data_IF_243826915084
#
_entry.id   IF_243826915084
#
_cell.length_a   1.000
_cell.length_b   1.000
_cell.length_c   1.000
_cell.angle_alpha   90.00
_cell.angle_beta   90.00
_cell.angle_gamma   90.00
#
_symmetry.space_group_name_H-M   'P 1'
#
loop_
_entity.id
_entity.type
_entity.pdbx_description
1 polymer ?
#
# COMPACT_ATOMS: atom_id res chain seq x y z
N UNK A 1 5.58 -3.15 20.27
CA UNK A 1 6.15 -1.55 20.08
C UNK A 1 6.74 -1.37 18.46
N UNK A 2 7.64 -1.92 18.23
CA UNK A 2 8.72 -1.73 16.84
C UNK A 2 7.66 -1.84 15.73
N UNK A 3 6.88 -3.36 15.96
CA UNK A 3 5.64 -3.55 14.90
C UNK A 3 4.64 -2.27 14.61
N UNK A 4 3.92 -1.82 15.60
CA UNK A 4 2.67 -1.31 15.69
C UNK A 4 3.93 0.37 15.15
N UNK A 5 4.37 0.86 15.37
CA UNK A 5 5.32 2.15 15.02
C UNK A 5 6.03 2.38 13.43
N UNK A 6 6.48 0.63 12.88
CA UNK A 6 6.83 0.49 11.64
C UNK A 6 6.03 0.47 10.38
N UNK A 7 4.58 -0.09 11.39
CA UNK A 7 3.09 -0.48 10.03
C UNK A 7 2.99 0.95 9.35
N UNK A 8 2.21 2.30 10.11
CA UNK A 8 2.38 3.62 9.44
C UNK A 8 3.31 3.82 9.26
N UNK A 9 4.87 3.83 9.40
CA UNK A 9 5.92 4.22 8.19
C UNK A 9 5.68 3.62 7.00
N UNK A 10 5.39 2.46 7.32
CA UNK A 10 5.56 1.92 5.75
C UNK A 10 4.11 1.82 4.83
N UNK A 11 2.80 2.64 5.13
CA UNK A 11 2.13 2.91 5.50
C UNK A 11 2.21 4.20 4.34
N UNK A 12 2.89 5.32 5.08
CA UNK A 12 3.73 6.78 4.55
C UNK A 12 4.04 6.04 2.84
N UNK A 13 5.18 5.46 3.00
CA UNK A 13 5.86 5.09 1.85
C UNK A 13 4.76 4.75 0.67
N UNK A 14 3.91 3.57 1.06
CA UNK A 14 3.00 3.15 0.11
C UNK A 14 2.12 4.37 -0.35
N UNK A 15 1.42 5.64 0.41
CA UNK A 15 0.50 6.92 -0.13
C UNK A 15 1.97 7.76 -0.77
N UNK A 16 3.25 7.59 -0.19
CA UNK A 16 3.75 8.11 -1.08
C UNK A 16 4.29 7.85 -2.67
N UNK A 17 4.51 6.43 -2.77
CA UNK A 17 4.49 5.98 -3.83
C UNK A 17 3.82 6.81 -5.00
N UNK A 18 2.20 6.48 -4.57
CA UNK A 18 1.07 6.64 -5.12
C UNK A 18 1.04 8.10 -5.39
N UNK A 19 1.31 9.14 -4.45
CA UNK A 19 1.25 10.49 -4.50
C UNK A 19 2.36 10.97 -5.63
N UNK A 20 3.50 10.22 -5.61
CA UNK A 20 4.64 10.30 -6.46
C UNK A 20 4.42 9.51 -8.06
N UNK A 21 3.55 8.55 -8.49
CA UNK A 21 2.75 8.38 -9.45
C UNK A 21 1.85 9.29 -9.86
N UNK A 22 1.29 9.86 -8.89
CA UNK A 22 0.44 10.97 -9.63
C UNK A 22 0.59 12.17 -10.20
N UNK A 23 2.04 12.65 -9.79
CA UNK A 23 2.78 13.53 -9.89
C UNK A 23 3.90 13.37 -11.65
N UNK A 24 4.05 12.06 -11.70
CA UNK A 24 4.65 11.57 -13.27
C UNK A 24 3.94 11.05 -14.10
N UNK A 25 2.30 10.86 -13.76
CA UNK A 25 1.76 10.06 -14.53
C UNK A 25 0.35 11.06 -14.77
N UNK A 26 0.27 12.17 -14.91
CA UNK A 26 -0.79 13.31 -15.08
C UNK A 26 -1.78 13.15 -14.99
N UNK A 27 -2.29 12.00 -15.98
CA UNK A 27 -3.40 11.26 -16.75
C UNK A 27 -4.14 10.50 -15.64
N UNK A 28 -3.03 9.91 -15.03
CA UNK A 28 -3.91 8.92 -13.47
C UNK A 28 -4.12 9.87 -12.43
N UNK A 29 -3.52 11.36 -12.71
CA UNK A 29 -4.51 11.99 -11.63
C UNK A 29 -5.51 12.84 -11.90
N UNK A 30 -5.57 13.13 -13.38
CA UNK A 30 -7.11 13.42 -13.95
C UNK A 30 -8.40 12.68 -13.79
N UNK A 31 -7.43 10.77 -13.69
CA UNK A 31 -8.77 10.18 -13.39
C UNK A 31 -9.33 10.04 -12.35
N UNK A 32 -8.07 10.30 -11.35
CA UNK A 32 -8.55 10.28 -9.82
C UNK A 32 -9.36 11.81 -9.37
N UNK A 33 -9.27 12.82 -9.85
CA UNK A 33 -9.32 14.29 -9.41
C UNK A 33 -10.03 14.09 -7.84
N UNK A 34 -11.31 13.73 -7.86
CA UNK A 34 -12.14 13.75 -6.74
C UNK A 34 -12.03 12.36 -5.70
N UNK A 35 -11.42 11.81 -6.08
CA UNK A 35 -11.25 10.06 -5.26
C UNK A 35 -9.58 10.00 -4.97
N UNK A 36 -8.72 11.16 -5.13
CA UNK A 36 -7.49 11.22 -4.85
C UNK A 36 -7.07 10.76 -3.39
N UNK A 37 -7.72 11.59 -2.74
CA UNK A 37 -7.63 11.45 -1.10
C UNK A 37 -8.22 10.30 -0.19
N UNK A 38 -9.66 10.05 -1.00
CA UNK A 38 -9.80 8.38 -0.91
C UNK A 38 -9.18 7.43 -1.48
N UNK A 39 -8.15 7.60 -2.72
CA UNK A 39 -7.39 6.59 -2.77
C UNK A 39 -5.84 6.37 -2.53
N UNK A 40 -5.69 7.48 -1.83
CA UNK A 40 -4.29 7.86 -0.76
C UNK A 40 -4.60 7.04 0.48
N UNK A 41 -5.64 7.49 0.70
CA UNK A 41 -6.40 6.61 2.41
C UNK A 41 -6.15 4.98 2.01
N UNK A 42 -6.95 4.56 1.04
CA UNK A 42 -7.22 2.82 0.96
C UNK A 42 -5.83 2.47 0.96
N UNK A 43 -4.70 3.35 0.05
CA UNK A 43 -3.33 2.82 -0.30
C UNK A 43 -2.72 2.78 0.98
N UNK A 44 -2.62 3.58 2.09
CA UNK A 44 -2.17 3.76 3.10
C UNK A 44 -2.46 3.00 4.02
N UNK A 45 -3.65 2.36 4.36
CA UNK A 45 -4.09 1.61 5.11
C UNK A 45 -3.83 -0.13 4.75
N UNK A 46 -4.09 -0.41 3.65
CA UNK A 46 -3.60 -1.41 2.78
C UNK A 46 -2.17 -2.01 3.25
N UNK A 47 -1.24 -0.61 2.68
CA UNK A 47 0.05 -0.92 3.57
C UNK A 47 0.66 -0.99 4.90
N UNK A 48 -0.35 -0.37 5.72
CA UNK A 48 -0.07 0.01 7.17
C UNK A 48 -0.49 -1.95 7.87
N UNK A 49 -1.55 -2.09 7.30
CA UNK A 49 -2.82 -3.35 7.58
C UNK A 49 -1.47 -5.04 7.27
N UNK A 50 -0.90 -4.75 6.00
CA UNK A 50 0.12 -5.63 5.33
C UNK A 50 1.11 -5.76 6.26
N UNK A 51 1.68 -4.96 6.40
CA UNK A 51 3.03 -4.78 7.08
C UNK A 51 2.31 -4.87 8.49
N UNK A 52 1.64 -4.74 8.94
CA UNK A 52 1.42 -4.78 10.81
C UNK A 52 0.77 -6.37 11.03
N UNK A 53 -0.06 -6.62 9.97
CA UNK A 53 -0.39 -8.53 10.17
C UNK A 53 1.04 -8.99 9.53
N UNK A 54 1.75 -8.64 8.66
CA UNK A 54 2.77 -9.47 7.57
C UNK A 54 4.09 -9.59 8.79
N UNK A 55 4.30 -8.44 9.97
CA UNK A 55 5.95 -8.25 10.67
C UNK A 55 5.98 -9.54 11.68
N UNK A 56 4.95 -10.28 12.07
CA UNK A 56 5.14 -11.40 12.93
C UNK A 56 5.67 -11.18 14.20
N UNK A 57 6.26 -12.00 14.89
CA UNK A 57 6.73 -11.89 16.68
C UNK A 57 8.26 -11.42 16.21
N UNK A 58 8.94 -11.63 15.18
CA UNK A 58 10.34 -11.40 14.99
C UNK A 58 10.46 -9.88 15.36
N UNK A 59 11.99 -9.41 15.71
CA UNK A 59 12.30 -8.00 16.09
C UNK A 59 12.51 -7.53 14.45
N UNK A 60 13.14 -8.05 14.00
CA UNK A 60 12.92 -7.09 12.46
C UNK A 60 12.95 -8.10 11.29
N UNK A 61 12.23 -8.31 9.90
CA UNK A 61 11.77 -9.01 9.52
C UNK A 61 12.60 -9.33 8.54
N UNK A 62 12.83 -10.48 7.46
CA UNK A 62 13.88 -10.45 6.92
C UNK A 62 13.62 -9.52 5.09
N UNK A 63 14.78 -9.73 4.16
CA UNK A 63 14.62 -9.10 3.22
C UNK A 63 13.20 -9.89 2.16
N UNK A 64 13.36 -11.25 2.46
CA UNK A 64 12.68 -11.70 1.29
C UNK A 64 11.21 -11.77 1.71
N UNK A 65 10.79 -11.74 3.64
CA UNK A 65 9.78 -11.22 3.73
C UNK A 65 9.25 -10.04 3.61
N UNK A 66 9.84 -9.10 4.03
CA UNK A 66 9.51 -7.74 3.40
C UNK A 66 8.97 -7.51 1.61
N UNK A 67 9.69 -8.58 1.03
CA UNK A 67 9.22 -8.38 -0.72
C UNK A 67 8.06 -8.70 -0.38
N UNK A 68 7.66 -10.32 -0.25
CA UNK A 68 6.16 -10.63 0.06
C UNK A 68 5.51 -9.89 0.72
N UNK A 69 5.51 -9.13 1.54
CA UNK A 69 4.46 -7.77 2.48
C UNK A 69 4.55 -6.97 1.48
N UNK A 70 5.60 -6.52 0.20
CA UNK A 70 5.61 -5.04 -0.25
C UNK A 70 4.25 -5.85 -1.69
N UNK A 71 4.74 -7.18 -2.05
CA UNK A 71 3.56 -7.77 -2.98
C UNK A 71 2.80 -7.63 -3.08
N UNK A 72 2.14 -7.68 -1.54
CA UNK A 72 0.64 -7.97 -0.75
C UNK A 72 0.44 -6.93 -0.69
N UNK A 73 0.79 -5.86 -0.43
CA UNK A 73 0.37 -4.26 -0.23
C UNK A 73 -0.09 -3.64 -1.86
N UNK A 74 0.96 -4.09 -2.38
CA UNK A 74 0.86 -3.64 -3.76
C UNK A 74 -0.92 -4.76 -4.30
N UNK A 75 -0.97 -5.48 -4.17
CA UNK A 75 -2.30 -6.75 -4.22
C UNK A 75 -3.55 -5.95 -3.65
N UNK A 76 -3.40 -5.43 -2.45
CA UNK A 76 -4.34 -5.23 -1.64
C UNK A 76 -4.39 -3.51 -1.80
N UNK A 77 -3.84 -2.95 -2.41
CA UNK A 77 -3.58 -1.53 -2.64
C UNK A 77 -5.37 -1.27 -3.58
N UNK A 78 -4.94 -1.82 -4.88
CA UNK A 78 -6.66 -1.34 -5.52
C UNK A 78 -7.54 -1.76 -4.70
N UNK A 79 -7.89 -2.88 -3.87
CA UNK A 79 -9.30 -3.08 -3.45
C UNK A 79 -9.90 -2.33 -2.28
N UNK A 80 -8.38 -1.85 -1.49
CA UNK A 80 -8.73 -0.78 -0.59
C UNK A 80 -9.00 0.70 -0.92
N UNK A 81 -8.22 0.69 -1.94
CA UNK A 81 -8.29 2.39 -2.44
C UNK A 81 -10.40 2.50 -3.43
N UNK A 82 -10.68 1.18 -4.08
CA UNK A 82 -11.63 0.96 -4.17
C UNK A 82 -12.98 1.53 -3.13
N UNK A 83 -12.81 0.58 -2.01
CA UNK A 83 -13.67 0.87 -0.94
C UNK A 83 -13.52 1.77 -0.16
N UNK A 84 -12.65 3.03 -0.08
CA UNK A 84 -12.08 4.11 0.26
C UNK A 84 -12.99 5.37 -0.46
N UNK A 85 -12.83 5.20 -2.05
CA UNK A 85 -13.25 6.02 -2.55
C UNK A 85 -15.10 5.67 -2.47
N UNK A 86 -15.44 4.60 -2.69
CA UNK A 86 -16.83 3.70 -2.22
C UNK A 86 -17.27 4.53 -1.14
N UNK A 87 -16.88 4.26 -0.09
CA UNK A 87 -17.47 5.07 1.16
C UNK A 87 -17.51 6.51 1.36
N UNK A 88 -16.67 7.09 0.30
CA UNK A 88 -16.57 8.53 -0.18
C UNK A 88 -17.53 9.44 -0.40
N UNK A 89 -18.51 8.30 -1.94
CA UNK A 89 -19.06 8.64 -2.86
C UNK A 89 -20.60 8.87 -2.39
N UNK A 90 -20.87 10.34 -2.24
CA UNK A 90 -22.54 10.56 -2.24
C UNK A 90 -23.32 9.32 -2.46
N UNK A 91 -24.82 9.74 -2.34
CA UNK A 91 -26.17 8.48 -2.37
C UNK A 91 -25.97 7.91 -3.53
N UNK A 92 -25.59 8.40 -4.69
CA UNK A 92 -25.86 8.35 -6.30
C UNK A 92 -24.65 6.84 -6.23
N UNK A 93 -23.23 7.00 -5.68
CA UNK A 93 -22.38 5.96 -6.15
C UNK A 93 -22.31 4.75 -5.30
N UNK A 94 -23.43 4.89 -4.15
CA UNK A 94 -23.01 3.22 -3.61
C UNK A 94 -24.09 2.10 -4.09
N UNK A 95 -25.06 2.72 -4.97
CA UNK A 95 -25.72 2.33 -5.90
C UNK A 95 -24.98 1.04 -7.27
N UNK A 96 -23.91 2.04 -7.25
CA UNK A 96 -22.84 1.80 -8.56
C UNK A 96 -21.79 0.87 -8.23
N UNK A 97 -22.04 0.47 -6.81
CA UNK A 97 -20.68 -1.04 -6.08
C UNK A 97 -21.53 -1.92 -5.98
N UNK A 98 -22.05 -2.56 -6.92
CA UNK A 98 -22.14 -4.23 -6.96
C UNK A 98 -20.24 -4.84 -6.60
N UNK A 99 -20.86 -5.66 -5.61
CA UNK A 99 -19.04 -6.40 -5.39
C UNK A 99 -18.67 -6.84 -6.70
N UNK A 100 -19.12 -7.06 -8.15
CA UNK A 100 -19.46 -7.35 -9.46
C UNK A 100 -18.35 -6.30 -9.81
N UNK A 101 -18.77 -4.83 -9.77
CA UNK A 101 -17.96 -3.72 -10.49
C UNK A 101 -16.96 -3.40 -9.14
N UNK A 102 -16.40 -3.67 -8.12
CA UNK A 102 -15.59 -3.67 -7.07
C UNK A 102 -14.61 -4.52 -7.62
N UNK A 103 -14.93 -5.69 -7.80
CA UNK A 103 -13.35 -7.03 -8.30
C UNK A 103 -13.31 -6.44 -9.77
N UNK A 104 -14.33 -5.98 -10.75
CA UNK A 104 -13.74 -5.96 -11.87
C UNK A 104 -13.10 -4.69 -12.18
N UNK A 105 -12.84 -3.49 -11.36
CA UNK A 105 -12.12 -2.08 -11.13
C UNK A 105 -10.81 -3.09 -10.75
N UNK A 106 -11.02 -3.56 -9.52
CA UNK A 106 -9.74 -3.81 -9.12
C UNK A 106 -8.68 -4.97 -9.65
N UNK A 107 -9.34 -5.66 -10.96
CA UNK A 107 -8.63 -6.66 -11.57
C UNK A 107 -8.73 -5.86 -12.82
N UNK A 108 -8.82 -4.76 -13.15
CA UNK A 108 -8.21 -3.75 -14.21
C UNK A 108 -7.24 -2.86 -14.15
N UNK A 109 -7.48 -2.81 -12.87
CA UNK A 109 -6.38 -1.68 -11.83
C UNK A 109 -5.07 -2.85 -11.84
N UNK A 110 -5.28 -3.72 -11.39
CA UNK A 110 -4.40 -4.61 -11.26
C UNK A 110 -3.40 -5.12 -12.60
N UNK A 111 -4.13 -5.44 -13.89
CA UNK A 111 -3.40 -5.53 -14.90
C UNK A 111 -3.03 -5.23 -15.64
N UNK A 112 -3.24 -3.86 -15.44
CA UNK A 112 -2.54 -2.40 -16.08
C UNK A 112 -1.54 -1.80 -15.46
N UNK A 113 -1.64 -1.75 -14.38
CA UNK A 113 -0.47 -0.76 -12.84
C UNK A 113 0.31 -2.07 -12.84
N UNK A 114 0.04 -3.48 -12.66
CA UNK A 114 0.26 -4.53 -11.81
C UNK A 114 2.24 -4.27 -12.70
N UNK A 115 2.50 -4.83 -13.83
CA UNK A 115 3.63 -5.11 -14.24
C UNK A 115 4.75 -3.56 -13.84
N UNK A 116 4.27 -2.92 -13.38
CA UNK A 116 5.14 -1.74 -12.88
C UNK A 116 5.12 -1.56 -11.43
N UNK A 117 3.89 -1.85 -10.94
CA UNK A 117 3.54 -1.54 -9.58
C UNK A 117 4.42 -2.46 -8.81
N UNK A 118 4.26 -3.66 -9.10
CA UNK A 118 4.47 -5.13 -8.32
C UNK A 118 5.87 -5.27 -8.53
N UNK A 119 7.21 -4.46 -9.33
CA UNK A 119 8.31 -5.12 -8.84
C UNK A 119 8.74 -3.78 -7.85
N UNK A 120 8.11 -2.63 -8.27
CA UNK A 120 8.34 -1.38 -6.99
C UNK A 120 8.10 -1.90 -5.57
N UNK A 121 6.76 -2.52 -5.32
CA UNK A 121 6.39 -2.69 -4.67
C UNK A 121 7.32 -3.80 -3.36
N UNK A 122 7.42 -4.41 -4.28
CA UNK A 122 8.55 -5.72 -3.80
C UNK A 122 9.84 -4.99 -3.17
N UNK A 123 10.40 -4.22 -4.18
CA UNK A 123 11.75 -3.81 -3.53
C UNK A 123 11.68 -2.51 -2.70
N UNK A 124 10.37 -2.20 -2.32
CA UNK A 124 10.32 -1.11 -1.21
C UNK A 124 10.07 -2.10 -0.43
N UNK A 125 9.56 -3.00 -0.22
CA UNK A 125 9.02 -3.94 0.94
C UNK A 125 10.59 -5.04 1.42
N UNK A 126 11.29 -4.97 0.66
CA UNK A 126 12.39 -5.54 0.71
C UNK A 126 13.67 -4.48 1.42
N UNK A 127 13.38 -3.06 0.83
CA UNK A 127 14.53 -2.21 1.57
C UNK A 127 14.25 -1.62 2.76
N UNK A 128 12.56 -1.51 2.71
CA UNK A 128 12.36 -0.91 4.31
C UNK A 128 12.12 -2.42 5.15
N UNK A 129 12.53 -3.74 5.38
CA UNK A 129 12.97 -4.72 5.93
C UNK A 129 14.40 -4.41 5.80
N UNK A 130 15.29 -4.58 4.92
CA UNK A 130 16.67 -4.34 5.57
C UNK A 130 16.61 -3.01 6.77
N UNK A 131 16.52 -1.78 5.94
CA UNK A 131 16.23 -1.00 6.93
C UNK A 131 16.05 -0.63 8.46
N UNK A 132 14.63 -1.43 8.53
CA UNK A 132 14.59 -2.02 10.27
C UNK A 132 15.30 -3.06 10.85
N UNK A 133 15.44 -3.95 9.90
CA UNK A 133 16.70 -5.08 10.52
C UNK A 133 18.16 -4.16 11.36
N UNK A 134 18.48 -3.20 10.42
CA UNK A 134 19.46 -2.10 10.68
C UNK A 134 19.43 -1.60 11.84
N UNK A 135 18.32 -0.77 11.92
CA UNK A 135 17.97 -0.36 13.24
C UNK A 135 17.26 -0.70 14.61
N UNK A 136 17.20 -1.88 14.47
CA UNK A 136 17.16 -2.85 15.48
C UNK A 136 18.39 -3.48 15.74
N UNK A 137 19.36 -3.88 15.18
CA UNK A 137 20.98 -3.97 15.08
C UNK A 137 21.47 -3.22 15.88
N UNK A 138 20.98 -2.02 15.76
CA UNK A 138 22.27 -0.58 16.27
C UNK A 138 21.65 -1.15 17.76
N UNK A 139 20.15 -0.46 17.86
CA UNK A 139 19.70 -0.67 18.96
C UNK A 139 20.06 -2.08 20.11
N UNK A 140 20.41 -2.92 19.43
CA UNK A 140 20.88 -4.24 20.21
C UNK A 140 22.31 -3.91 20.80
N UNK A 141 22.78 -3.28 20.12
CA UNK A 141 24.14 -2.95 20.25
C UNK A 141 24.64 -1.80 20.98
N UNK A 142 23.57 -1.24 21.64
CA UNK A 142 23.85 -0.24 22.43
C UNK A 142 24.44 1.37 22.46
N UNK A 143 24.57 1.60 20.95
CA UNK A 143 25.17 2.54 19.81
C UNK A 143 23.55 3.33 19.93
#
# INVERSE_FOLDING_TARGET
MIRALSAPGFGLLGAGLLGLALRLFPGLALALQETVLPAVLGTFLAATLVWYLGFGKAPAPSPGRGAALGALAAVLANPFAIIFISASADDRGAEALDMTGVIVLATVGAVETGPISLPVAILTGAFYALLLGLLVKDRASGK
#
